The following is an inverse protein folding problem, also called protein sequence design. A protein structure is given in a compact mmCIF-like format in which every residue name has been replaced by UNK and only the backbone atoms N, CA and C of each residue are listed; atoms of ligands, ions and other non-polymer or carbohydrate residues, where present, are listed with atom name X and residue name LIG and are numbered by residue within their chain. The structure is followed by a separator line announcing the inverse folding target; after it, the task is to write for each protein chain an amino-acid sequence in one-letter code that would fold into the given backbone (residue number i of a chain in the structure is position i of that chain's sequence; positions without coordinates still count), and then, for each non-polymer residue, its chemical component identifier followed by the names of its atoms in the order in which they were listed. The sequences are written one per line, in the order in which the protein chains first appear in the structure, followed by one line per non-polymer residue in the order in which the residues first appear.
data_IF_325163760595
#
_entry.id   IF_325163760595
#
_cell.length_a   1.000
_cell.length_b   1.000
_cell.length_c   1.000
_cell.angle_alpha   90.00
_cell.angle_beta   90.00
_cell.angle_gamma   90.00
#
_symmetry.space_group_name_H-M   'P 1'
#
loop_
_entity.id
_entity.type
_entity.pdbx_description
1 polymer ?
#
# COMPACT_ATOMS: atom_id res chain seq x y z
N UNK A 1 -10.28 -22.41 9.77
CA UNK A 1 -10.40 -21.57 8.32
C UNK A 1 -8.93 -20.65 8.68
N UNK A 2 -7.46 -21.13 7.84
CA UNK A 2 -6.55 -20.05 7.28
C UNK A 2 -6.77 -18.73 6.83
N UNK A 3 -5.71 -17.75 7.16
CA UNK A 3 -6.17 -16.49 6.36
C UNK A 3 -4.99 -17.09 5.21
N UNK A 4 -5.61 -16.38 3.85
CA UNK A 4 -4.80 -17.09 2.67
C UNK A 4 -3.71 -16.23 2.71
N UNK A 5 -2.89 -16.82 1.59
CA UNK A 5 -1.07 -16.74 1.81
C UNK A 5 -1.06 -15.44 1.32
N UNK A 6 -1.59 -15.03 0.40
CA UNK A 6 -1.43 -13.69 -0.15
C UNK A 6 -1.45 -12.24 0.55
N UNK A 7 -3.03 -12.63 1.55
CA UNK A 7 -3.16 -11.58 2.84
C UNK A 7 -2.07 -11.33 3.76
N UNK A 8 -1.05 -12.42 4.06
CA UNK A 8 -0.15 -12.37 4.58
C UNK A 8 1.45 -11.53 4.03
N UNK A 9 1.31 -11.94 3.03
CA UNK A 9 2.34 -11.68 2.19
C UNK A 9 2.27 -9.93 2.07
N UNK A 10 0.99 -9.92 1.61
CA UNK A 10 0.44 -7.80 1.81
C UNK A 10 0.99 -7.70 3.19
N UNK A 11 0.38 -8.08 4.02
CA UNK A 11 1.09 -7.13 5.51
C UNK A 11 1.78 -7.14 5.32
N UNK A 12 3.05 -8.33 5.26
CA UNK A 12 4.23 -8.23 5.71
C UNK A 12 5.41 -7.23 5.02
N UNK A 13 4.33 -6.79 3.00
CA UNK A 13 5.17 -5.88 2.71
C UNK A 13 4.85 -4.55 2.54
N UNK A 14 3.76 -4.02 3.14
CA UNK A 14 2.97 -3.03 3.94
C UNK A 14 3.56 -2.82 5.62
N UNK A 15 3.82 -3.60 6.06
CA UNK A 15 3.70 -3.62 7.53
C UNK A 15 5.60 -3.89 7.93
N UNK A 16 6.29 -3.13 7.74
CA UNK A 16 7.80 -3.34 8.09
C UNK A 16 8.21 -3.93 9.72
N UNK A 17 7.26 -3.42 10.48
CA UNK A 17 7.83 -3.64 12.18
C UNK A 17 6.77 -5.11 12.41
N UNK A 18 7.99 -6.09 13.24
CA UNK A 18 7.02 -7.10 13.25
C UNK A 18 6.10 -7.67 14.33
N UNK A 19 6.37 -6.47 15.23
CA UNK A 19 5.30 -5.97 16.72
C UNK A 19 4.15 -5.53 15.67
N UNK A 20 4.12 -4.52 15.15
CA UNK A 20 2.99 -4.09 14.15
C UNK A 20 2.06 -5.21 13.74
N UNK A 21 2.74 -6.11 13.00
CA UNK A 21 2.36 -7.41 12.14
C UNK A 21 1.43 -8.16 13.59
N UNK A 22 2.54 -8.68 14.50
CA UNK A 22 1.79 -9.32 15.26
C UNK A 22 0.36 -8.74 16.24
N UNK A 23 0.31 -7.26 16.15
CA UNK A 23 -0.71 -6.55 17.23
C UNK A 23 -2.22 -6.70 16.01
N UNK A 24 -1.53 -6.28 14.83
CA UNK A 24 -2.95 -6.11 13.84
C UNK A 24 -3.29 -7.73 13.88
N UNK A 25 -2.22 -8.73 13.19
CA UNK A 25 -3.28 -10.04 12.87
C UNK A 25 -3.31 -10.91 14.17
N UNK A 26 -2.39 -11.14 15.17
CA UNK A 26 -3.16 -11.95 16.17
C UNK A 26 -3.56 -11.18 17.72
N UNK A 27 -3.48 -10.04 16.87
CA UNK A 27 -4.37 -9.80 18.68
C UNK A 27 -5.51 -8.61 18.47
N UNK A 28 -5.99 -8.68 16.94
CA UNK A 28 -7.06 -8.05 16.88
C UNK A 28 -7.02 -6.52 16.61
N UNK A 29 -5.71 -6.06 16.91
CA UNK A 29 -6.16 -4.75 18.04
C UNK A 29 -6.69 -3.60 16.92
N UNK A 30 -7.61 -2.71 17.47
CA UNK A 30 -8.28 -1.50 16.49
C UNK A 30 -7.35 -0.31 17.10
N UNK A 31 -6.14 0.12 15.64
CA UNK A 31 -5.65 0.88 15.67
C UNK A 31 -6.00 2.01 15.27
N UNK A 32 -5.96 3.55 15.41
CA UNK A 32 -6.23 4.52 15.62
C UNK A 32 -5.58 5.38 14.24
N UNK A 33 -5.76 6.37 13.92
CA UNK A 33 -4.80 6.95 12.35
C UNK A 33 -3.55 7.23 12.88
N UNK A 34 -3.21 8.20 13.89
CA UNK A 34 -2.05 8.74 14.59
C UNK A 34 -0.97 7.57 15.05
N UNK A 35 -1.53 6.78 15.02
CA UNK A 35 -0.81 5.05 15.78
C UNK A 35 -0.55 4.46 14.71
N UNK A 36 -1.90 4.04 13.87
CA UNK A 36 -0.83 3.51 12.16
C UNK A 36 0.15 4.10 11.84
N UNK A 37 0.38 5.71 11.65
CA UNK A 37 1.70 5.92 11.10
C UNK A 37 2.55 6.09 11.74
N UNK A 38 2.34 6.02 13.49
CA UNK A 38 3.65 5.76 14.12
C UNK A 38 4.27 3.99 14.11
N UNK A 39 3.45 3.79 13.45
CA UNK A 39 3.50 1.59 13.46
C UNK A 39 4.00 2.01 11.66
N UNK A 40 4.18 2.92 10.72
CA UNK A 40 4.65 2.30 9.58
C UNK A 40 3.22 1.88 8.75
N UNK A 41 2.18 2.02 9.23
CA UNK A 41 1.29 1.01 8.79
C UNK A 41 1.00 2.23 7.13
N UNK A 42 0.76 3.33 7.54
CA UNK A 42 -0.05 4.55 6.32
C UNK A 42 1.31 5.44 6.98
N UNK A 43 1.06 6.18 5.44
CA UNK A 43 1.79 7.54 5.06
C UNK A 43 1.38 8.85 6.20
N UNK A 44 -0.18 9.04 6.67
CA UNK A 44 -0.18 10.75 6.98
C UNK A 44 -1.95 9.83 7.83
N UNK A 45 -2.16 10.31 8.48
CA UNK A 45 -3.34 10.79 8.74
C UNK A 45 -3.85 11.85 9.40
N UNK A 46 -5.35 12.13 9.26
CA UNK A 46 -6.47 13.66 9.25
C UNK A 46 -7.48 13.16 10.18
N UNK A 47 -8.43 14.50 10.67
CA UNK A 47 -9.00 14.50 11.73
C UNK A 47 -10.26 13.88 11.25
N UNK A 48 -10.78 14.34 9.75
CA UNK A 48 -11.62 14.15 9.09
C UNK A 48 -11.43 13.14 8.29
N UNK A 49 -13.18 12.51 7.38
CA UNK A 49 -13.22 11.74 5.95
C UNK A 49 -12.32 12.72 5.01
N UNK A 50 -13.32 13.88 4.53
CA UNK A 50 -13.20 15.16 3.75
C UNK A 50 -11.85 15.09 3.82
N UNK A 51 -11.14 15.75 4.86
CA UNK A 51 -9.15 16.04 5.06
C UNK A 51 -8.50 15.12 4.76
N UNK A 52 -9.03 13.56 4.42
CA UNK A 52 -8.37 12.99 4.12
C UNK A 52 -8.28 12.65 3.03
N UNK A 53 -9.28 13.00 2.34
CA UNK A 53 -9.56 12.94 0.47
C UNK A 53 -8.55 14.27 0.57
N UNK A 54 -9.05 15.20 0.84
CA UNK A 54 -8.02 16.44 0.21
C UNK A 54 -6.52 16.16 0.29
N UNK A 55 -6.07 15.78 1.49
CA UNK A 55 -4.89 15.73 1.30
C UNK A 55 -4.45 14.17 0.27
N UNK A 56 -5.25 13.04 0.21
CA UNK A 56 -4.73 12.41 -0.69
C UNK A 56 -4.95 13.07 -2.15
N UNK A 57 -6.16 13.97 -2.38
CA UNK A 57 -5.68 14.50 -4.08
C UNK A 57 -4.54 15.65 -3.98
N UNK A 58 -4.66 16.13 -3.35
CA UNK A 58 -3.39 17.02 -3.27
C UNK A 58 -1.42 16.27 -3.11
N UNK A 59 -1.57 15.08 -2.61
CA UNK A 59 -0.69 14.12 -3.06
C UNK A 59 -0.80 13.51 -4.53
N UNK A 60 -1.92 13.07 -4.87
CA UNK A 60 -1.83 12.31 -6.46
C UNK A 60 -1.49 13.58 -7.46
N UNK A 61 -2.03 14.92 -7.13
CA UNK A 61 -1.21 16.12 -7.97
C UNK A 61 -0.06 16.48 -8.12
N UNK A 62 0.61 16.07 -6.55
CA UNK A 62 2.07 16.63 -6.90
C UNK A 62 2.85 15.17 -7.22
N UNK A 63 2.24 14.22 -7.27
CA UNK A 63 2.86 12.63 -7.86
C UNK A 63 2.70 12.74 -9.63
N UNK A 64 1.69 13.69 -9.93
CA UNK A 64 1.20 13.70 -11.34
C UNK A 64 2.04 14.68 -12.14
N UNK A 65 2.71 15.64 -11.33
CA UNK A 65 3.64 16.78 -12.11
C UNK A 65 5.02 16.25 -12.28
N UNK A 66 5.28 14.81 -11.59
CA UNK A 66 6.48 14.07 -12.19
C UNK A 66 6.16 13.69 -13.40
N UNK A 67 5.56 13.64 -14.32
CA UNK A 67 5.68 12.84 -15.28
C UNK A 67 6.44 11.67 -15.69
N UNK A 68 5.67 10.60 -14.85
CA UNK A 68 6.05 9.47 -14.87
C UNK A 68 6.12 8.43 -16.18
N UNK A 69 7.07 7.58 -16.11
CA UNK A 69 6.59 6.43 -17.60
C UNK A 69 5.91 5.51 -16.44
N UNK A 70 3.93 5.47 -16.79
CA UNK A 70 3.29 4.55 -16.55
C UNK A 70 3.26 2.88 -16.27
N UNK A 71 4.66 2.57 -17.63
CA UNK A 71 4.74 1.13 -17.57
C UNK A 71 5.77 0.94 -16.72
N UNK A 72 7.25 2.01 -16.91
CA UNK A 72 7.96 1.70 -15.53
C UNK A 72 7.72 1.63 -14.26
N UNK A 73 6.72 2.86 -13.72
CA UNK A 73 6.37 3.30 -12.51
C UNK A 73 5.20 1.88 -12.40
N UNK A 74 4.16 1.51 -13.06
CA UNK A 74 4.12 -0.23 -12.44
C UNK A 74 4.72 -1.23 -12.53
N UNK A 75 5.73 -1.09 -13.24
CA UNK A 75 6.68 -2.29 -13.06
C UNK A 75 7.42 -2.43 -11.40
N UNK A 76 7.76 -1.19 -11.39
CA UNK A 76 8.33 -0.73 -10.43
C UNK A 76 7.56 -0.85 -9.16
N UNK A 77 6.14 -0.41 -9.14
CA UNK A 77 5.24 -1.10 -7.99
C UNK A 77 5.35 -2.24 -7.86
N UNK A 78 4.64 -2.79 -8.93
CA UNK A 78 5.01 -4.55 -9.12
C UNK A 78 6.78 -5.18 -8.26
N UNK A 79 7.68 -4.68 -8.53
CA UNK A 79 9.21 -5.35 -8.31
C UNK A 79 9.08 -5.20 -6.66
N UNK A 80 8.29 -3.79 -6.29
CA UNK A 80 8.46 -3.60 -4.64
C UNK A 80 7.28 -4.56 -4.20
N UNK A 81 6.89 -5.72 -4.65
CA UNK A 81 6.27 -6.78 -3.69
C UNK A 81 6.21 -7.99 -4.78
N UNK A 82 7.06 -8.45 -4.93
CA UNK A 82 7.30 -9.92 -5.75
C UNK A 82 6.96 -11.29 -5.28
N UNK A 83 6.90 -11.70 -4.08
CA UNK A 83 5.96 -12.43 -3.37
C UNK A 83 4.85 -12.45 -3.46
N UNK A 84 3.90 -10.85 -3.42
CA UNK A 84 2.82 -10.86 -3.51
C UNK A 84 2.03 -10.91 -4.88
N UNK A 85 3.06 -10.22 -5.77
CA UNK A 85 2.70 -10.57 -6.79
C UNK A 85 2.90 -11.79 -7.50
N UNK A 86 3.82 -12.79 -6.88
CA UNK A 86 3.38 -14.20 -7.54
C UNK A 86 2.64 -14.95 -6.73
N UNK A 87 2.09 -14.42 -5.69
CA UNK A 87 1.03 -15.07 -5.11
C UNK A 87 -0.41 -15.21 -5.79
N UNK A 88 -0.39 -13.97 -6.30
CA UNK A 88 -1.72 -13.07 -7.41
C UNK A 88 -1.77 -13.61 -8.59
N UNK A 89 -0.47 -14.33 -9.25
CA UNK A 89 -0.23 -14.66 -10.76
C UNK A 89 -0.28 -13.50 -11.24
N UNK A 90 0.15 -12.39 -10.70
CA UNK A 90 0.69 -11.02 -11.77
C UNK A 90 1.50 -10.95 -12.24
N UNK A 91 2.13 -11.67 -13.37
CA UNK A 91 2.92 -11.66 -14.23
C UNK A 91 3.17 -10.45 -14.69
N UNK A 92 4.16 -10.21 -15.25
CA UNK A 92 4.54 -9.44 -16.13
C UNK A 92 3.89 -9.01 -17.19
N UNK A 93 2.66 -8.42 -16.90
CA UNK A 93 1.53 -8.20 -18.59
C UNK A 93 1.92 -6.70 -18.92
N UNK A 94 2.13 -6.66 -19.91
CA UNK A 94 2.18 -5.70 -21.11
C UNK A 94 1.14 -4.25 -20.39
N UNK A 95 1.95 -3.05 -19.92
CA UNK A 95 1.19 -2.41 -19.28
C UNK A 95 0.92 -1.21 -20.52
N UNK A 96 -0.69 -1.15 -20.48
CA UNK A 96 -1.09 -0.33 -21.23
C UNK A 96 -0.63 1.30 -21.06
N UNK A 97 -0.66 1.73 -22.10
CA UNK A 97 -0.24 3.14 -21.68
C UNK A 97 -1.19 4.11 -21.19
N UNK A 98 -1.41 4.61 -20.19
CA UNK A 98 -1.97 5.52 -19.43
C UNK A 98 -2.13 6.64 -20.40
N UNK A 99 -3.59 6.90 -20.83
CA UNK A 99 -4.18 8.49 -21.42
C UNK A 99 -4.30 9.18 -20.29
N UNK A 100 -3.71 9.57 -19.50
CA UNK A 100 -3.80 10.99 -18.56
C UNK A 100 -3.02 11.64 -18.83
#
# INVERSE_FOLDING_TARGET
MTLADYFLAMIRSKIGSAGARRDLVLKTAKIRGEEAVRMGMVDSAHGTAEETVDAAVRLAEELGKKRWDGKVYAEIRKSLFPELCGLLGLKDVAVLPSHL
#
